data_IF_530168348826
#
_entry.id   IF_530168348826
#
_cell.length_a   1.000
_cell.length_b   1.000
_cell.length_c   1.000
_cell.angle_alpha   90.00
_cell.angle_beta   90.00
_cell.angle_gamma   90.00
#
_symmetry.space_group_name_H-M   'P 1'
#
loop_
_entity.id
_entity.type
_entity.pdbx_description
1 polymer ?
#
# COMPACT_ATOMS: atom_id res chain seq x y z
N UNK A 1 -6.48 -41.97 8.16
CA UNK A 1 -5.38 -41.54 7.37
C UNK A 1 -5.72 -40.79 6.49
N UNK A 2 -5.20 -38.93 6.74
CA UNK A 2 -5.03 -38.58 5.03
C UNK A 2 -4.03 -37.47 5.45
N UNK A 3 -2.98 -37.40 4.98
CA UNK A 3 -1.94 -36.15 5.07
C UNK A 3 -2.91 -34.87 4.27
N UNK A 4 -2.85 -33.57 4.59
CA UNK A 4 -3.11 -32.29 4.15
C UNK A 4 -2.08 -31.46 3.95
N UNK A 5 -0.31 -32.05 4.01
CA UNK A 5 0.75 -30.90 4.08
C UNK A 5 1.76 -30.64 2.59
N UNK A 6 1.11 -32.15 1.78
CA UNK A 6 1.75 -32.04 0.28
C UNK A 6 1.92 -30.42 -0.59
N UNK A 7 0.45 -29.89 -0.81
CA UNK A 7 0.37 -28.97 -1.37
C UNK A 7 0.28 -28.03 -1.09
N UNK A 8 0.93 -27.56 0.53
CA UNK A 8 1.36 -26.22 0.86
C UNK A 8 2.97 -25.93 0.52
N UNK A 9 3.79 -27.08 0.69
CA UNK A 9 4.85 -26.70 0.31
C UNK A 9 5.67 -26.40 -1.28
N UNK A 10 5.05 -27.14 -2.14
CA UNK A 10 4.70 -27.07 -3.47
C UNK A 10 4.28 -25.39 -4.03
N UNK A 11 3.52 -24.95 -3.57
CA UNK A 11 3.49 -23.57 -4.11
C UNK A 11 4.15 -22.82 -3.32
N UNK A 12 4.74 -22.57 -2.00
CA UNK A 12 5.63 -22.09 -1.52
C UNK A 12 6.70 -21.81 -2.77
N UNK A 13 7.46 -22.87 -3.24
CA UNK A 13 8.81 -23.61 -3.63
C UNK A 13 8.21 -22.97 -5.30
N UNK A 14 7.38 -22.64 -5.76
CA UNK A 14 7.00 -22.71 -7.33
C UNK A 14 7.13 -20.75 -7.09
N UNK A 15 6.53 -20.71 -6.01
CA UNK A 15 6.22 -18.90 -5.96
C UNK A 15 7.47 -18.38 -5.90
N UNK A 16 8.45 -18.78 -4.65
CA UNK A 16 9.94 -18.19 -4.84
C UNK A 16 10.64 -18.49 -6.09
N UNK A 17 10.59 -19.54 -6.86
CA UNK A 17 11.38 -20.17 -8.26
C UNK A 17 10.71 -18.77 -9.15
N UNK A 18 9.90 -18.61 -9.13
CA UNK A 18 8.93 -17.16 -9.63
C UNK A 18 9.14 -15.71 -9.76
N UNK A 19 9.59 -15.87 -8.26
CA UNK A 19 10.02 -14.22 -7.91
C UNK A 19 11.54 -14.49 -8.41
N UNK A 20 12.75 -15.10 -8.28
CA UNK A 20 13.74 -15.52 -8.18
C UNK A 20 14.33 -15.03 -9.63
N UNK A 21 13.11 -15.61 -10.89
CA UNK A 21 13.49 -15.34 -12.07
C UNK A 21 13.12 -14.10 -12.66
N UNK A 22 12.32 -13.02 -12.02
CA UNK A 22 12.06 -11.33 -12.19
C UNK A 22 12.80 -10.75 -11.69
N UNK A 23 13.72 -10.49 -10.59
CA UNK A 23 15.06 -9.89 -10.13
C UNK A 23 16.06 -9.71 -11.10
N UNK A 24 16.31 -10.90 -11.60
CA UNK A 24 17.18 -10.53 -12.92
C UNK A 24 16.69 -10.03 -13.78
N UNK A 25 15.91 -9.09 -14.12
CA UNK A 25 15.68 -8.51 -14.95
C UNK A 25 14.96 -7.06 -14.49
N UNK A 26 15.47 -5.95 -12.90
CA UNK A 26 15.04 -5.53 -12.46
C UNK A 26 15.47 -4.37 -13.06
N UNK A 27 16.71 -4.37 -13.39
CA UNK A 27 17.56 -2.97 -14.45
C UNK A 27 16.94 -3.10 -15.53
N UNK A 28 16.25 -3.92 -16.08
CA UNK A 28 15.71 -4.01 -17.54
C UNK A 28 14.25 -3.26 -17.33
N UNK A 29 13.45 -3.61 -16.17
CA UNK A 29 12.52 -2.73 -15.88
C UNK A 29 12.13 -1.33 -15.78
N UNK A 30 13.79 -1.17 -14.65
CA UNK A 30 13.57 0.09 -14.44
C UNK A 30 13.80 1.18 -15.24
N UNK A 31 15.13 0.57 -16.54
CA UNK A 31 15.41 1.33 -17.64
C UNK A 31 14.23 1.54 -18.45
N UNK A 32 13.73 0.81 -18.49
CA UNK A 32 12.19 0.60 -20.07
C UNK A 32 10.57 1.82 -18.87
N UNK A 33 10.85 1.53 -17.20
CA UNK A 33 9.94 2.16 -17.13
C UNK A 33 9.98 3.80 -17.11
N UNK A 34 11.51 4.29 -17.15
CA UNK A 34 11.91 5.99 -16.78
C UNK A 34 11.93 5.99 -18.89
N UNK A 35 11.23 4.89 -19.43
CA UNK A 35 11.27 5.21 -21.06
C UNK A 35 9.27 5.52 -21.11
N UNK A 36 8.94 4.72 -20.53
CA UNK A 36 7.35 4.40 -20.72
C UNK A 36 6.30 5.21 -19.60
N UNK A 37 7.24 5.93 -18.64
CA UNK A 37 6.57 6.88 -17.87
C UNK A 37 5.50 7.52 -17.79
N UNK A 38 5.55 8.67 -18.67
CA UNK A 38 4.42 9.55 -19.54
C UNK A 38 3.37 8.96 -20.76
N UNK A 39 3.44 7.50 -20.88
CA UNK A 39 2.81 6.51 -21.75
C UNK A 39 1.68 5.93 -21.17
N UNK A 40 0.39 5.65 -21.97
CA UNK A 40 -0.79 4.67 -21.18
C UNK A 40 -0.32 3.23 -21.59
N UNK A 41 -0.39 2.82 -20.20
CA UNK A 41 -0.42 1.09 -19.96
C UNK A 41 1.17 1.36 -19.59
N UNK A 42 1.91 1.70 -19.22
CA UNK A 42 3.28 1.69 -19.24
C UNK A 42 3.95 -0.17 -19.10
N UNK A 43 2.96 -0.61 -18.08
CA UNK A 43 3.62 -1.90 -17.80
C UNK A 43 3.43 -3.09 -19.13
N UNK A 44 1.93 -2.78 -20.16
CA UNK A 44 2.02 -3.11 -20.92
C UNK A 44 3.08 -2.76 -21.88
N UNK A 45 3.70 -2.01 -22.42
CA UNK A 45 4.56 -1.66 -23.29
C UNK A 45 6.17 -2.28 -22.81
N UNK A 46 6.24 -1.91 -21.18
CA UNK A 46 7.51 -3.33 -20.78
C UNK A 46 7.50 -4.35 -21.20
N UNK A 47 6.28 -4.58 -20.68
CA UNK A 47 6.07 -6.36 -20.78
C UNK A 47 6.72 -7.14 -22.61
N UNK A 48 6.26 -5.77 -23.43
CA UNK A 48 6.50 -6.45 -24.57
C UNK A 48 7.76 -6.31 -24.86
N UNK A 49 8.33 -5.20 -24.62
CA UNK A 49 9.62 -4.28 -24.59
C UNK A 49 10.83 -5.88 -24.19
N UNK A 50 10.66 -6.14 -22.74
CA UNK A 50 11.52 -7.14 -22.23
C UNK A 50 11.31 -8.11 -22.98
N UNK A 51 10.10 -8.76 -23.50
CA UNK A 51 9.91 -10.14 -23.98
C UNK A 51 10.31 -11.13 -23.05
N UNK A 52 10.20 -11.06 -22.34
CA UNK A 52 10.57 -12.52 -21.31
C UNK A 52 9.87 -13.58 -20.73
N UNK A 53 8.32 -13.41 -20.95
CA UNK A 53 7.46 -13.87 -20.56
C UNK A 53 6.96 -13.11 -19.36
N UNK A 54 7.16 -12.32 -18.77
CA UNK A 54 6.56 -11.34 -17.87
C UNK A 54 5.22 -10.80 -18.34
N UNK A 55 4.36 -11.08 -17.50
CA UNK A 55 3.05 -10.16 -17.84
C UNK A 55 3.22 -9.13 -17.20
N UNK A 56 2.70 -7.92 -17.71
CA UNK A 56 2.37 -7.00 -17.33
C UNK A 56 1.86 -6.77 -15.98
N UNK A 57 0.68 -7.19 -15.37
CA UNK A 57 1.20 -7.16 -14.05
C UNK A 57 1.82 -8.18 -12.60
N UNK A 58 2.81 -8.78 -13.42
CA UNK A 58 3.91 -9.09 -12.88
C UNK A 58 4.93 -7.57 -12.64
N UNK A 59 5.01 -7.63 -13.77
CA UNK A 59 5.99 -6.34 -13.66
C UNK A 59 5.18 -4.85 -12.62
N UNK A 60 4.36 -4.29 -12.60
CA UNK A 60 2.90 -3.53 -12.27
C UNK A 60 3.73 -3.89 -10.40
N UNK A 61 3.48 -5.16 -10.54
CA UNK A 61 3.18 -5.44 -8.81
C UNK A 61 5.08 -5.58 -8.49
N UNK A 62 6.18 -5.92 -9.31
CA UNK A 62 7.16 -5.39 -8.93
C UNK A 62 7.61 -4.41 -8.79
N UNK A 63 7.62 -3.52 -9.99
CA UNK A 63 7.70 -1.57 -9.53
C UNK A 63 6.99 -1.18 -8.21
N UNK A 64 5.62 -1.43 -8.18
CA UNK A 64 4.71 -0.89 -6.99
C UNK A 64 5.29 -1.35 -5.74
N UNK A 65 6.27 -2.64 -5.73
CA UNK A 65 6.38 -3.08 -4.20
C UNK A 65 7.89 -3.26 -4.05
N UNK A 66 8.88 -3.01 -5.03
CA UNK A 66 10.23 -2.87 -4.71
C UNK A 66 10.89 -2.05 -5.57
N UNK A 67 10.74 -1.66 -6.89
CA UNK A 67 11.60 -0.89 -7.63
C UNK A 67 11.39 0.42 -8.01
N UNK A 68 10.21 1.05 -7.80
CA UNK A 68 10.08 2.11 -7.54
C UNK A 68 10.76 2.94 -6.60
N UNK A 69 11.63 3.88 -7.12
CA UNK A 69 12.95 4.56 -6.29
C UNK A 69 12.27 5.51 -5.32
N UNK A 70 10.97 6.27 -5.08
CA UNK A 70 9.86 6.62 -4.41
C UNK A 70 10.06 5.87 -3.04
N UNK A 71 9.98 4.74 -3.39
CA UNK A 71 9.43 3.57 -2.02
C UNK A 71 10.49 3.73 -0.77
N UNK A 72 10.12 3.99 0.12
CA UNK A 72 10.79 3.93 1.22
C UNK A 72 10.70 2.47 1.45
N UNK A 73 11.95 1.10 1.55
CA UNK A 73 11.92 -0.04 2.05
C UNK A 73 11.88 0.04 3.77
N UNK A 74 12.44 1.21 4.02
CA UNK A 74 13.27 0.75 5.88
C UNK A 74 11.39 0.61 6.63
N UNK A 75 12.00 0.38 7.63
CA UNK A 75 11.04 0.23 9.11
C UNK A 75 10.42 1.53 9.08
N UNK A 76 8.79 1.42 9.59
CA UNK A 76 8.18 2.28 10.06
C UNK A 76 8.55 2.92 11.23
N UNK A 77 8.76 4.09 10.60
CA UNK A 77 9.20 5.02 12.22
C UNK A 77 8.33 5.39 13.65
N UNK A 78 8.40 5.73 14.60
CA UNK A 78 7.63 5.78 15.67
C UNK A 78 6.59 6.90 15.44
N UNK A 79 6.89 7.89 15.19
CA UNK A 79 6.08 8.77 14.68
C UNK A 79 4.68 8.41 13.20
N UNK A 80 5.57 7.64 12.35
CA UNK A 80 4.53 7.05 11.71
C UNK A 80 3.45 6.01 11.62
N UNK A 81 4.24 5.09 13.01
CA UNK A 81 2.90 4.07 13.64
C UNK A 81 2.21 4.78 14.41
N UNK A 82 2.73 5.67 15.10
CA UNK A 82 1.71 6.62 15.99
C UNK A 82 0.40 7.16 15.20
N UNK A 83 0.81 8.01 13.34
CA UNK A 83 0.36 8.33 12.61
C UNK A 83 -0.68 7.89 12.27
N UNK A 84 -0.21 6.33 11.88
CA UNK A 84 -1.20 5.20 11.51
C UNK A 84 -2.36 5.02 12.17
N UNK A 85 -2.18 4.67 13.74
CA UNK A 85 -2.90 4.48 15.00
C UNK A 85 -4.20 5.50 14.83
N UNK A 86 -4.03 6.93 14.91
CA UNK A 86 -4.60 7.96 14.97
C UNK A 86 -5.53 7.77 14.24
N UNK A 87 -5.21 8.08 12.77
CA UNK A 87 -5.54 8.35 11.60
C UNK A 87 -6.69 6.95 11.40
N UNK A 88 -6.24 5.94 11.81
CA UNK A 88 -7.28 4.57 11.26
C UNK A 88 -8.11 4.78 12.63
N UNK A 89 -8.33 5.60 13.97
CA UNK A 89 -9.33 5.37 14.90
C UNK A 89 -10.55 6.42 14.34
N UNK A 90 -9.45 8.20 14.14
CA UNK A 90 -10.52 8.46 13.41
C UNK A 90 -11.65 8.66 12.64
N UNK A 91 -10.73 7.51 11.15
CA UNK A 91 -11.23 7.56 9.83
C UNK A 91 -12.78 6.02 10.48
N UNK A 92 -12.37 5.64 11.53
CA UNK A 92 -13.43 4.14 11.80
C UNK A 92 -14.63 5.13 12.49
N UNK A 93 -14.12 5.89 13.27
CA UNK A 93 -15.05 7.30 13.86
C UNK A 93 -15.91 8.33 13.19
N UNK A 94 -15.37 8.13 12.44
CA UNK A 94 -16.51 9.28 10.94
C UNK A 94 -16.84 7.96 9.82
N UNK A 95 -16.45 6.40 10.12
CA UNK A 95 -17.22 5.62 8.72
C UNK A 95 -16.61 4.66 9.67
N UNK A 96 -18.01 4.07 10.52
CA UNK A 96 -18.30 2.82 11.05
C UNK A 96 -17.86 1.43 10.11
N UNK A 97 -18.79 2.02 9.53
CA UNK A 97 -18.63 0.63 8.49
C UNK A 97 -18.28 0.37 7.31
N UNK A 98 -17.03 1.21 7.08
CA UNK A 98 -16.33 1.37 5.78
C UNK A 98 -15.02 0.61 6.26
N UNK A 99 -14.47 0.08 4.67
CA UNK A 99 -13.34 -0.13 4.89
C UNK A 99 -12.43 0.54 4.71
N UNK A 100 -11.29 0.09 5.31
CA UNK A 100 -10.21 1.19 5.82
C UNK A 100 -9.42 1.57 4.04
N UNK A 101 -9.37 2.88 3.66
CA UNK A 101 -8.73 3.50 2.32
C UNK A 101 -7.10 3.40 2.57
N UNK A 102 -6.54 2.24 2.20
CA UNK A 102 -5.08 2.49 2.67
C UNK A 102 -4.49 2.96 1.81
N UNK A 103 -4.79 3.06 0.41
CA UNK A 103 -4.15 4.23 -0.27
C UNK A 103 -4.40 5.99 -0.02
N UNK A 104 -5.36 6.51 0.45
CA UNK A 104 -5.42 7.47 1.11
C UNK A 104 -4.61 7.66 2.28
N UNK A 105 -4.79 6.92 3.12
CA UNK A 105 -3.34 6.70 4.49
C UNK A 105 -1.90 6.98 3.82
N UNK A 106 -1.47 6.55 2.85
CA UNK A 106 -0.05 6.22 2.45
C UNK A 106 0.06 7.44 1.68
N UNK A 107 -1.43 8.39 1.00
CA UNK A 107 -1.20 9.76 0.57
C UNK A 107 -0.89 10.63 1.83
N UNK A 108 -1.58 10.81 2.50
CA UNK A 108 -1.35 11.80 3.92
C UNK A 108 -0.07 11.44 4.45
N UNK A 109 0.59 10.25 4.69
CA UNK A 109 1.98 9.67 5.19
C UNK A 109 3.29 10.20 4.71
N UNK A 110 3.06 10.08 2.85
CA UNK A 110 3.84 10.64 1.87
C UNK A 110 3.95 12.38 2.01
N UNK A 111 2.42 12.78 2.19
CA UNK A 111 2.36 14.45 2.50
C UNK A 111 3.07 14.85 3.65
N UNK A 112 3.04 13.87 4.73
CA UNK A 112 3.67 14.32 6.10
C UNK A 112 5.11 14.04 6.54
N UNK A 113 5.31 12.78 6.07
CA UNK A 113 7.25 12.72 6.44
C UNK A 113 7.94 12.56 4.97
N UNK A 114 7.38 12.89 3.70
CA UNK A 114 7.87 12.67 2.86
C UNK A 114 8.43 11.24 2.51
N UNK A 115 7.83 10.24 3.10
CA UNK A 115 8.44 8.84 2.67
C UNK A 115 7.07 8.29 2.36
N UNK A 116 6.82 7.87 1.14
CA UNK A 116 6.31 6.61 0.10
C UNK A 116 6.64 5.19 0.53
N UNK A 117 5.44 4.52 1.63
CA UNK A 117 5.17 3.40 2.41
C UNK A 117 4.64 2.67 1.03
N UNK A 118 5.01 1.69 1.28
CA UNK A 118 4.26 0.34 0.23
C UNK A 118 2.70 -0.08 1.18
N UNK A 119 1.54 0.04 0.26
CA UNK A 119 0.47 -0.46 1.07
C UNK A 119 0.52 -1.86 1.87
N UNK A 120 1.57 -2.64 1.92
CA UNK A 120 1.34 -3.85 2.26
C UNK A 120 2.20 -3.78 3.42
N UNK A 121 2.96 -2.58 3.96
CA UNK A 121 3.91 -2.41 5.29
C UNK A 121 3.07 -1.75 6.23
N UNK A 122 2.50 -0.92 5.38
CA UNK A 122 0.85 -0.04 6.48
C UNK A 122 -0.20 -1.24 6.63
N UNK A 123 -0.43 -1.72 6.15
CA UNK A 123 -1.20 -3.23 6.46
C UNK A 123 -0.47 -4.07 7.37
N UNK A 124 0.30 -4.44 7.10
CA UNK A 124 1.20 -5.61 8.16
C UNK A 124 1.31 -4.91 9.62
N UNK A 125 1.75 -3.67 9.84
CA UNK A 125 1.92 -3.11 10.70
C UNK A 125 0.71 -3.14 11.72
N UNK A 126 -0.28 -2.29 11.03
CA UNK A 126 -1.71 -2.32 11.70
C UNK A 126 -2.60 -3.70 12.04
N UNK A 127 -2.51 -4.62 11.16
CA UNK A 127 -2.76 -6.17 11.12
C UNK A 127 -2.36 -6.79 12.40
N UNK A 128 -0.41 -6.28 12.43
CA UNK A 128 0.24 -7.31 13.21
C UNK A 128 0.13 -6.65 14.49
N UNK A 129 -0.58 -5.31 15.02
CA UNK A 129 -0.92 -4.25 15.93
C UNK A 129 -1.69 -5.06 16.73
N UNK A 130 -3.40 -5.26 15.71
CA UNK A 130 -4.71 -5.62 15.92
C UNK A 130 -4.51 -7.24 16.64
N UNK A 131 -3.66 -8.00 15.69
CA UNK A 131 -3.63 -9.44 16.71
C UNK A 131 -2.80 -9.34 17.58
N UNK A 132 -1.63 -8.71 17.81
CA UNK A 132 -0.89 -8.46 19.40
C UNK A 132 -2.14 -8.33 20.20
N UNK A 133 -2.99 -7.28 19.90
CA UNK A 133 -3.91 -7.19 21.09
C UNK A 133 -5.12 -7.44 21.67
N UNK A 134 -5.25 -8.86 20.17
CA UNK A 134 -6.17 -9.68 20.81
C UNK A 134 -5.94 -10.73 21.68
N UNK A 135 -4.36 -11.13 21.31
CA UNK A 135 -3.51 -12.07 22.29
C UNK A 135 -3.46 -11.28 23.49
N UNK A 136 -3.16 -10.41 23.83
CA UNK A 136 -3.22 -9.52 25.09
C UNK A 136 -4.05 -9.89 26.07
N UNK A 137 -5.33 -9.77 25.17
CA UNK A 137 -6.67 -9.75 25.98
C UNK A 137 -7.37 -10.90 26.04
N UNK A 138 -6.44 -12.08 25.86
CA UNK A 138 -6.82 -13.18 26.14
C UNK A 138 -5.99 -14.29 26.83
N UNK A 139 -5.01 -13.29 27.92
CA UNK A 139 -4.11 -13.79 28.39
C UNK A 139 -5.36 -14.08 30.11
N UNK A 140 -5.19 -14.63 30.44
CA UNK A 140 -5.57 -14.61 32.23
C UNK A 140 -5.15 -13.56 33.06
N UNK A 141 -5.55 -12.68 33.59
CA UNK A 141 -4.86 -11.84 34.60
C UNK A 141 -3.69 -12.71 35.96
N UNK A 142 -2.71 -12.83 36.03
CA UNK A 142 -1.95 -13.63 37.22
C UNK A 142 -2.48 -12.39 37.84
N UNK A 143 -3.64 -11.71 39.19
CA UNK A 143 -3.41 -11.60 39.66
C UNK A 143 -4.45 -12.83 40.80
N UNK A 144 -3.88 -13.68 41.26
CA UNK A 144 -4.06 -14.71 42.43
C UNK A 144 -2.48 -15.46 42.73
N UNK A 145 -1.97 -14.98 42.81
CA UNK A 145 -1.02 -16.71 43.77
C UNK A 145 0.48 -15.85 44.36
N UNK A 146 0.22 -15.55 45.67
CA UNK A 146 1.23 -15.04 46.28
C UNK A 146 2.59 -16.00 46.48
N UNK A 147 3.21 -16.31 45.75
CA UNK A 147 5.05 -16.23 46.07
C UNK A 147 6.24 -16.58 45.40
N UNK A 148 6.98 -14.93 45.52
CA UNK A 148 8.29 -15.30 45.20
C UNK A 148 9.26 -16.93 45.18
N UNK A 149 10.07 -16.88 44.31
CA UNK A 149 11.21 -16.66 44.63
C UNK A 149 11.65 -15.90 43.40
N UNK A 150 12.58 -15.03 43.19
CA UNK A 150 13.43 -14.48 42.57
C UNK A 150 14.72 -15.49 41.77
N UNK A 151 14.69 -15.66 40.39
CA UNK A 151 15.71 -15.87 39.51
C UNK A 151 16.36 -15.19 38.28
N UNK A 152 17.29 -13.74 38.44
CA UNK A 152 17.82 -13.29 37.15
C UNK A 152 18.58 -13.90 36.29
N UNK A 153 18.16 -13.81 35.45
CA UNK A 153 19.03 -13.69 34.14
C UNK A 153 18.75 -13.37 32.79
N UNK A 154 18.99 -11.78 32.57
CA UNK A 154 19.56 -11.55 30.86
C UNK A 154 20.08 -12.38 29.96
N UNK A 155 19.22 -12.40 29.01
CA UNK A 155 19.49 -13.18 28.11
C UNK A 155 18.35 -13.17 26.90
N UNK A 156 18.88 -11.79 26.31
CA UNK A 156 19.05 -11.67 24.45
C UNK A 156 17.51 -11.83 23.70
N UNK A 157 17.47 -10.51 23.08
CA UNK A 157 16.93 -10.13 22.06
C UNK A 157 16.49 -11.38 21.30
N UNK A 158 15.74 -11.96 20.77
CA UNK A 158 15.01 -12.96 19.75
C UNK A 158 13.79 -12.41 19.32
N UNK A 159 14.22 -11.77 17.74
CA UNK A 159 13.19 -11.40 17.32
C UNK A 159 12.27 -12.88 16.20
N UNK A 160 11.50 -12.85 16.87
CA UNK A 160 10.21 -13.84 16.42
C UNK A 160 9.41 -13.47 15.21
N UNK A 161 9.82 -13.64 14.27
CA UNK A 161 8.90 -13.41 13.18
C UNK A 161 8.11 -14.50 12.74
N UNK A 162 7.22 -15.27 13.15
CA UNK A 162 6.06 -15.79 12.93
C UNK A 162 5.22 -15.64 11.36
N UNK A 163 5.43 -15.85 10.75
CA UNK A 163 4.77 -16.08 9.34
C UNK A 163 3.72 -16.42 8.88
N UNK A 164 2.62 -16.49 9.51
CA UNK A 164 1.25 -17.03 8.41
C UNK A 164 0.10 -16.19 7.91
N UNK A 165 0.58 -16.90 6.95
CA UNK A 165 0.26 -16.56 5.95
C UNK A 165 -1.01 -16.83 5.60
N UNK A 166 -2.51 -15.32 6.00
CA UNK A 166 -3.82 -15.39 5.34
C UNK A 166 -4.02 -13.84 4.81
N UNK A 167 -4.39 -13.83 3.55
CA UNK A 167 -4.30 -12.37 2.64
C UNK A 167 -5.99 -13.09 2.27
N UNK A 168 -6.39 -12.24 2.31
CA UNK A 168 -8.36 -12.08 2.53
C UNK A 168 -7.82 -11.31 1.09
N UNK A 169 -8.26 -12.01 -0.35
CA UNK A 169 -8.68 -11.51 -1.02
C UNK A 169 -9.94 -10.60 -1.33
N UNK A 170 -9.76 -9.22 -1.47
CA UNK A 170 -10.57 -8.20 -1.89
C UNK A 170 -9.94 -7.16 -2.40
N UNK A 171 -9.53 -7.01 -3.54
CA UNK A 171 -8.89 -5.42 -4.34
C UNK A 171 -9.99 -4.53 -4.57
N UNK A 172 -10.67 -4.21 -3.30
CA UNK A 172 -11.67 -3.10 -3.76
C UNK A 172 -10.47 -1.39 -4.34
N UNK A 173 -10.22 -1.46 -5.10
CA UNK A 173 -9.84 0.06 -5.47
C UNK A 173 -10.76 1.31 -5.41
N UNK A 174 -10.33 2.15 -4.47
CA UNK A 174 -11.09 3.52 -5.00
C UNK A 174 -10.39 4.23 -5.31
N UNK A 175 -10.38 4.50 -6.66
CA UNK A 175 -10.29 5.66 -7.61
C UNK A 175 -11.27 6.91 -7.06
N UNK A 176 -10.54 8.20 -6.47
CA UNK A 176 -11.05 9.09 -6.70
C UNK A 176 -10.66 9.72 -8.08
N UNK A 177 -11.31 9.87 -9.10
CA UNK A 177 -10.87 11.17 -10.23
C UNK A 177 -10.90 12.31 -9.59
N UNK A 178 -9.80 12.47 -9.20
CA UNK A 178 -9.69 14.57 -9.05
C UNK A 178 -9.62 15.15 -10.45
N UNK A 179 -10.56 14.82 -11.04
CA UNK A 179 -11.03 16.21 -12.32
C UNK A 179 -11.18 17.07 -11.70
N UNK A 180 -10.43 17.79 -11.59
CA UNK A 180 -9.96 19.55 -12.12
C UNK A 180 -10.81 19.99 -13.24
N UNK A 181 -12.38 20.43 -12.69
CA UNK A 181 -12.60 21.37 -13.81
C UNK A 181 -11.90 22.39 -14.31
N UNK A 182 -11.13 22.75 -15.31
CA UNK A 182 -10.64 23.76 -16.23
C UNK A 182 -12.26 24.55 -16.28
N UNK A 183 -12.63 24.92 -16.10
CA UNK A 183 -13.35 26.68 -16.55
C UNK A 183 -12.92 27.80 -17.06
N UNK A 184 -12.56 27.12 -18.57
CA UNK A 184 -12.09 28.29 -19.54
C UNK A 184 -13.62 29.38 -19.59
N UNK A 185 -13.09 30.46 -18.91
CA UNK A 185 -14.45 31.83 -19.00
C UNK A 185 -14.51 31.69 -20.36
N UNK A 186 -15.66 31.78 -21.14
CA UNK A 186 -16.29 32.98 -22.51
C UNK A 186 -16.38 34.33 -21.82
N UNK A 187 -15.55 34.98 -22.51
CA UNK A 187 -15.76 36.47 -22.55
C UNK A 187 -16.83 36.79 -23.29
N UNK A 188 -18.24 37.55 -22.46
CA UNK A 188 -19.05 37.68 -23.48
C UNK A 188 -18.86 39.50 -24.55
N UNK A 189 -19.05 39.26 -25.97
CA UNK A 189 -19.08 40.04 -26.88
C UNK A 189 -20.38 40.51 -27.08
N UNK A 190 -20.74 41.90 -26.30
CA UNK A 190 -22.00 42.65 -26.52
C UNK A 190 -21.83 44.11 -27.26
N UNK A 191 -21.81 43.41 -28.15
CA UNK A 191 -22.44 44.86 -29.37
C UNK A 191 -23.94 45.19 -29.32
N UNK A 192 -23.92 46.10 -28.43
CA UNK A 192 -25.05 47.04 -29.02
C UNK A 192 -24.80 48.79 -29.37
N UNK A 193 -24.77 48.69 -30.64
CA UNK A 193 -24.76 50.29 -31.10
C UNK A 193 -26.24 51.21 -30.98
N UNK A 194 -26.53 51.59 -30.52
CA UNK A 194 -28.12 52.26 -30.71
C UNK A 194 -28.01 53.27 -31.89
N UNK A 195 -29.02 53.12 -32.90
CA UNK A 195 -29.00 53.70 -33.72
C UNK A 195 -29.86 55.33 -33.85
N UNK A 196 -29.49 56.35 -33.91
CA UNK A 196 -30.18 57.58 -33.87
C UNK A 196 -30.70 57.54 -35.48
N UNK A 197 -32.01 57.29 -35.24
CA UNK A 197 -32.96 57.81 -36.13
C UNK A 197 -33.66 59.15 -36.01
N UNK A 198 -33.25 60.67 -36.77
CA UNK A 198 -33.66 61.80 -36.75
C UNK A 198 -33.77 62.19 -37.81
N UNK A 199 -35.34 62.16 -37.98
CA UNK A 199 -36.16 63.33 -39.61
C UNK A 199 -37.53 62.75 -39.44
N UNK A 200 -38.50 63.90 -39.60
CA UNK A 200 -38.02 65.64 -39.36
C UNK A 200 -39.02 66.14 -38.93
#
# INVERSE_FOLDING_TARGET
MVEPKKKQQKKLQTKKIKTEKIELFDDEIISAMNEYKNEPNPYIKISKKINKGFTSKQIRQRWISQLDPRLCHNELDEDERSYINEWVKEYRNQNPSDKICWTKLILKMDKKFGKLRTENRVKNFWYLKKRQERRRRQLPSKDDASSSPQDNNILKSVSFCSQDNNIPKSVSFCFQDNNVPTTISPSPQDNNIPTVSLSP
#
